data_IF_049270638803
#
_entry.id   IF_049270638803
#
_cell.length_a   1.000
_cell.length_b   1.000
_cell.length_c   1.000
_cell.angle_alpha   90.00
_cell.angle_beta   90.00
_cell.angle_gamma   90.00
#
_symmetry.space_group_name_H-M   'P 1'
#
loop_
_entity.id
_entity.type
_entity.pdbx_description
1 polymer ?
#
# COMPACT_ATOMS: atom_id res chain seq x y z
N UNK A 1 3.00 11.97 -6.07
CA UNK A 1 3.17 10.66 -5.53
C UNK A 1 2.20 9.74 -6.83
N UNK A 2 2.29 9.03 -7.99
CA UNK A 2 1.52 8.60 -8.68
C UNK A 2 0.99 7.30 -8.01
N UNK A 3 -0.91 7.26 -7.52
CA UNK A 3 -1.54 6.03 -6.93
C UNK A 3 -1.45 4.71 -7.53
N UNK A 4 -0.31 4.05 -7.66
CA UNK A 4 -0.39 2.14 -7.93
C UNK A 4 -2.03 2.20 -8.34
N UNK A 5 -2.61 2.07 -9.91
CA UNK A 5 -3.86 1.48 -9.82
C UNK A 5 -3.50 -0.05 -9.71
N UNK A 6 -4.42 -0.53 -9.01
CA UNK A 6 -4.76 -2.31 -8.79
C UNK A 6 -4.55 -2.77 -9.98
N UNK A 7 -5.08 -2.21 -11.18
CA UNK A 7 -5.56 -2.47 -12.53
C UNK A 7 -4.32 -2.51 -12.98
N UNK A 8 -3.12 -2.12 -13.13
CA UNK A 8 -1.67 -2.03 -13.26
C UNK A 8 -0.68 -3.01 -12.65
N UNK A 9 -0.92 -3.15 -11.67
CA UNK A 9 -0.13 -4.10 -10.25
C UNK A 9 0.16 -5.63 -11.20
N UNK A 10 1.39 -5.44 -11.88
CA UNK A 10 1.50 -7.18 -11.97
C UNK A 10 1.36 -8.21 -10.95
N UNK A 11 1.75 -7.86 -9.76
CA UNK A 11 1.48 -8.75 -9.03
C UNK A 11 0.55 -9.32 -8.03
N UNK A 12 -0.43 -8.43 -9.01
CA UNK A 12 -2.27 -8.44 -9.09
C UNK A 12 -2.68 -9.72 -10.11
N UNK A 13 -2.31 -9.07 -11.40
CA UNK A 13 -2.60 -10.02 -12.30
C UNK A 13 -1.93 -11.49 -11.85
N UNK A 14 -0.84 -11.45 -11.80
CA UNK A 14 0.48 -13.15 -11.66
C UNK A 14 -0.90 -13.72 -10.39
N UNK A 15 -1.21 -13.35 -9.55
CA UNK A 15 -1.98 -13.62 -8.52
C UNK A 15 -3.25 -13.99 -8.98
N UNK A 16 -4.10 -13.41 -9.71
CA UNK A 16 -5.36 -13.46 -10.43
C UNK A 16 -5.08 -14.75 -11.75
N UNK A 17 -4.45 -14.27 -12.34
CA UNK A 17 -3.94 -15.33 -13.66
C UNK A 17 -3.21 -16.45 -13.09
N UNK A 18 -2.51 -16.90 -11.92
CA UNK A 18 -2.32 -17.41 -11.75
C UNK A 18 -3.14 -18.66 -10.95
N UNK A 19 -4.03 -18.32 -10.30
CA UNK A 19 -5.56 -18.82 -9.90
C UNK A 19 -6.36 -19.31 -10.17
N UNK A 20 -6.45 -18.60 -12.10
CA UNK A 20 -7.45 -19.35 -12.59
C UNK A 20 -6.50 -20.32 -13.61
N UNK A 21 -5.20 -20.10 -13.86
CA UNK A 21 -4.39 -21.23 -14.19
C UNK A 21 -4.49 -22.66 -13.36
N UNK A 22 -4.28 -22.49 -12.43
CA UNK A 22 -3.91 -23.27 -11.25
C UNK A 22 -5.36 -24.04 -11.10
N UNK A 23 -6.31 -23.20 -10.90
CA UNK A 23 -7.52 -24.14 -10.66
C UNK A 23 -7.98 -24.65 -12.15
N UNK A 24 -8.11 -24.29 -13.15
CA UNK A 24 -8.55 -24.77 -14.56
C UNK A 24 -7.53 -26.12 -14.56
N UNK A 25 -6.67 -25.96 -14.39
CA UNK A 25 -5.36 -26.84 -14.68
C UNK A 25 -5.74 -28.20 -13.98
N UNK A 26 -6.16 -27.79 -12.69
CA UNK A 26 -6.09 -28.56 -11.56
C UNK A 26 -7.48 -29.47 -12.14
N UNK A 27 -8.22 -28.81 -12.36
CA UNK A 27 -9.76 -29.30 -12.41
C UNK A 27 -9.46 -30.45 -14.36
N UNK A 28 -9.11 -29.56 -14.48
CA UNK A 28 -8.52 -30.33 -15.99
C UNK A 28 -7.43 -31.60 -15.86
N UNK A 29 -7.18 -31.92 -14.50
CA UNK A 29 -6.43 -32.82 -14.40
C UNK A 29 -7.35 -33.80 -13.39
N UNK A 30 -7.86 -33.55 -12.86
CA UNK A 30 -8.43 -34.32 -11.97
C UNK A 30 -9.56 -35.11 -12.55
N UNK A 31 -10.70 -34.33 -13.70
CA UNK A 31 -11.73 -34.97 -14.24
C UNK A 31 -11.21 -35.84 -15.19
N UNK A 32 -10.25 -35.76 -16.01
CA UNK A 32 -9.66 -36.75 -16.65
C UNK A 32 -9.18 -37.67 -16.09
N UNK A 33 -8.69 -37.72 -14.73
CA UNK A 33 -7.81 -38.75 -14.31
C UNK A 33 -9.29 -39.83 -13.18
N UNK A 34 -10.74 -39.37 -12.83
CA UNK A 34 -11.80 -39.48 -12.78
C UNK A 34 -12.71 -40.21 -13.72
N UNK A 35 -12.64 -39.32 -15.30
CA UNK A 35 -13.13 -40.26 -16.37
C UNK A 35 -12.15 -41.25 -16.81
N UNK A 36 -10.69 -41.61 -16.82
CA UNK A 36 -10.36 -42.82 -17.43
C UNK A 36 -10.98 -43.71 -16.40
N UNK A 37 -10.66 -43.52 -15.03
CA UNK A 37 -10.69 -44.90 -14.04
C UNK A 37 -12.13 -45.16 -14.21
N UNK A 38 -13.35 -44.29 -14.32
CA UNK A 38 -14.62 -44.42 -14.74
C UNK A 38 -14.64 -45.90 -15.95
N UNK A 39 -13.84 -45.06 -16.85
CA UNK A 39 -14.19 -45.66 -18.46
C UNK A 39 -13.53 -47.02 -18.40
N UNK A 40 -12.31 -46.83 -17.72
CA UNK A 40 -11.59 -48.48 -17.64
C UNK A 40 -12.52 -49.73 -17.15
N UNK A 41 -13.02 -49.13 -15.52
CA UNK A 41 -13.60 -49.87 -14.87
C UNK A 41 -15.08 -50.74 -15.10
N UNK A 42 -15.74 -49.57 -16.35
CA UNK A 42 -16.78 -50.22 -17.16
C UNK A 42 -16.32 -51.22 -18.56
N UNK A 43 -15.29 -50.97 -19.02
CA UNK A 43 -14.52 -51.56 -19.91
C UNK A 43 -14.03 -52.86 -19.43
N UNK A 44 -13.99 -53.11 -18.14
CA UNK A 44 -13.17 -54.05 -17.50
C UNK A 44 -11.85 -54.29 -17.93
N UNK A 45 -10.89 -52.88 -18.27
CA UNK A 45 -9.39 -53.06 -18.42
C UNK A 45 -8.78 -52.59 -17.51
N UNK A 46 -9.25 -51.97 -16.26
CA UNK A 46 -8.24 -51.46 -15.12
C UNK A 46 -7.18 -51.82 -15.11
N UNK A 47 -6.10 -51.66 -15.07
CA UNK A 47 -4.73 -51.76 -14.86
C UNK A 47 -4.34 -51.18 -13.69
N UNK A 48 -4.06 -51.73 -12.39
CA UNK A 48 -3.20 -51.31 -11.55
C UNK A 48 -2.53 -49.73 -11.65
N UNK A 49 -1.95 -49.33 -12.89
CA UNK A 49 -1.47 -47.88 -13.13
C UNK A 49 -2.64 -47.25 -13.11
N UNK A 50 -3.35 -47.56 -14.09
CA UNK A 50 -4.76 -46.39 -14.11
C UNK A 50 -5.13 -46.16 -12.64
N UNK A 51 -4.98 -46.90 -11.76
CA UNK A 51 -6.09 -46.79 -10.34
C UNK A 51 -5.39 -46.05 -9.25
N UNK A 52 -3.66 -46.88 -9.08
CA UNK A 52 -2.82 -46.96 -8.55
C UNK A 52 -2.04 -45.02 -8.40
N UNK A 53 -1.55 -44.91 -9.86
CA UNK A 53 -1.01 -43.68 -10.32
C UNK A 53 -2.14 -42.51 -10.91
N UNK A 54 -3.33 -43.24 -11.20
CA UNK A 54 -4.15 -42.17 -11.65
C UNK A 54 -4.86 -41.43 -10.32
N UNK A 55 -4.91 -42.23 -9.20
CA UNK A 55 -5.23 -41.14 -7.56
C UNK A 55 -4.21 -40.54 -7.30
N UNK A 56 -2.81 -40.17 -7.53
CA UNK A 56 -2.15 -39.40 -7.02
C UNK A 56 -2.40 -38.37 -7.80
N UNK A 57 -2.33 -38.46 -9.07
CA UNK A 57 -2.62 -37.79 -10.15
C UNK A 57 -4.27 -36.54 -9.75
N UNK A 58 -5.18 -37.61 -9.90
CA UNK A 58 -6.30 -37.21 -9.18
C UNK A 58 -6.20 -35.97 -7.76
N UNK A 59 -5.71 -36.74 -6.69
CA UNK A 59 -5.18 -35.84 -5.69
C UNK A 59 -4.36 -34.36 -5.78
N UNK A 60 -3.50 -34.30 -6.74
CA UNK A 60 -3.08 -32.96 -7.04
C UNK A 60 -3.52 -32.55 -8.13
N UNK A 61 -4.54 -32.74 -8.67
CA UNK A 61 -5.24 -32.07 -9.25
C UNK A 61 -6.36 -31.29 -8.44
N UNK A 62 -6.88 -32.13 -7.30
CA UNK A 62 -7.63 -31.25 -6.32
C UNK A 62 -7.23 -30.39 -5.40
N UNK A 63 -5.87 -30.45 -5.30
CA UNK A 63 -5.09 -29.95 -4.49
C UNK A 63 -4.91 -28.38 -5.16
N UNK A 64 -4.67 -28.77 -6.50
CA UNK A 64 -4.50 -27.58 -7.42
C UNK A 64 -5.95 -26.84 -7.19
N UNK A 65 -6.61 -27.33 -7.84
CA UNK A 65 -8.33 -26.71 -7.38
C UNK A 65 -8.63 -25.81 -6.33
N UNK A 66 -8.16 -26.16 -5.12
CA UNK A 66 -7.87 -25.73 -3.98
C UNK A 66 -7.22 -24.54 -3.70
N UNK A 67 -5.71 -24.57 -4.49
CA UNK A 67 -5.11 -23.45 -4.26
C UNK A 67 -5.70 -22.13 -5.31
N UNK A 68 -6.10 -22.80 -6.34
CA UNK A 68 -6.32 -21.43 -7.28
C UNK A 68 -7.94 -21.18 -6.78
N UNK A 69 -9.01 -21.66 -5.95
CA UNK A 69 -9.80 -21.49 -5.40
C UNK A 69 -9.39 -20.16 -4.03
N UNK A 70 -8.87 -20.76 -3.17
CA UNK A 70 -8.20 -19.73 -2.25
C UNK A 70 -7.45 -18.55 -2.96
N UNK A 71 -6.81 -18.86 -4.07
CA UNK A 71 -6.06 -17.47 -4.61
C UNK A 71 -6.68 -16.47 -5.40
N UNK A 72 -7.89 -16.79 -5.69
CA UNK A 72 -9.53 -16.39 -6.25
C UNK A 72 -9.88 -15.64 -5.22
N UNK A 73 -9.73 -16.26 -4.55
CA UNK A 73 -10.83 -15.72 -2.87
C UNK A 73 -9.65 -14.43 -2.37
N UNK A 74 -8.45 -14.76 -2.19
CA UNK A 74 -7.40 -13.68 -1.70
C UNK A 74 -7.35 -12.51 -3.13
N UNK A 75 -7.46 -12.70 -4.27
CA UNK A 75 -7.19 -11.73 -4.93
C UNK A 75 -8.56 -11.03 -4.88
N UNK A 76 -9.92 -11.79 -4.84
CA UNK A 76 -11.41 -10.88 -4.93
C UNK A 76 -11.06 -9.76 -3.42
N UNK A 77 -10.52 -10.67 -2.05
CA UNK A 77 -10.54 -9.44 -1.48
C UNK A 77 -9.71 -8.76 -1.29
N UNK A 78 -8.43 -8.47 -2.01
CA UNK A 78 -7.72 -7.36 -2.26
C UNK A 78 -8.03 -6.55 -3.07
N UNK A 79 -9.09 -7.10 -4.43
CA UNK A 79 -9.85 -5.89 -4.64
C UNK A 79 -10.74 -5.41 -4.06
N UNK A 80 -11.49 -5.70 -3.05
CA UNK A 80 -13.07 -5.49 -2.19
C UNK A 80 -11.89 -4.02 -1.48
N UNK A 81 -11.02 -4.86 -0.55
CA UNK A 81 -10.15 -3.68 0.20
C UNK A 81 -9.74 -2.31 -0.85
N UNK A 82 -9.00 -2.43 -2.07
CA UNK A 82 -8.54 -1.38 -2.42
C UNK A 82 -9.85 -0.87 -3.39
N UNK A 83 -11.27 -1.31 -3.22
CA UNK A 83 -12.35 -0.28 -3.67
C UNK A 83 -13.05 0.29 -2.86
N UNK A 84 -12.53 -0.21 -1.39
CA UNK A 84 -12.75 0.69 0.21
C UNK A 84 -11.95 2.00 -0.15
N UNK A 85 -11.21 1.82 -0.59
CA UNK A 85 -10.44 3.38 0.18
C UNK A 85 -10.76 4.20 -1.27
N UNK A 86 -10.88 5.09 -0.60
CA UNK A 86 -11.10 6.31 -1.72
C UNK A 86 -9.92 6.73 -2.41
N UNK A 87 -9.63 7.31 -3.61
CA UNK A 87 -8.93 7.40 -4.08
C UNK A 87 -8.41 8.98 -3.83
N UNK A 88 -7.13 9.14 -3.28
CA UNK A 88 -6.30 10.02 -2.57
C UNK A 88 -6.50 11.09 -3.89
N UNK A 89 -7.29 12.09 -4.00
CA UNK A 89 -7.65 13.47 -4.96
C UNK A 89 -6.27 14.20 -5.03
N UNK A 90 -5.96 13.87 -6.39
CA UNK A 90 -4.90 14.89 -6.74
C UNK A 90 -4.93 15.94 -6.63
N UNK A 91 -3.79 16.30 -5.63
CA UNK A 91 -3.82 17.88 -4.96
C UNK A 91 -4.01 18.97 -6.09
N UNK A 92 -5.04 19.63 -6.57
CA UNK A 92 -5.27 20.50 -7.27
C UNK A 92 -3.92 21.36 -7.10
N UNK A 93 -3.01 21.56 -8.46
CA UNK A 93 -1.95 22.85 -8.06
C UNK A 93 -2.49 23.61 -8.50
N UNK A 94 -3.27 24.58 -7.30
CA UNK A 94 -3.61 25.89 -7.55
C UNK A 94 -1.88 26.47 -8.17
N UNK A 95 -2.50 27.49 -9.32
CA UNK A 95 -1.63 27.99 -10.11
C UNK A 95 -0.76 29.01 -9.00
N UNK A 96 0.07 29.40 -8.51
CA UNK A 96 0.99 30.71 -7.81
C UNK A 96 0.09 31.78 -8.20
N UNK A 97 -0.63 32.96 -7.52
CA UNK A 97 -0.90 33.92 -8.21
C UNK A 97 0.29 34.49 -8.73
N UNK A 98 -0.17 35.19 -9.61
CA UNK A 98 0.92 36.16 -10.68
C UNK A 98 0.61 37.86 -10.09
N UNK A 99 1.89 37.29 -9.05
CA UNK A 99 1.99 38.82 -8.14
C UNK A 99 2.78 39.46 -9.60
N UNK A 100 2.01 40.01 -10.64
CA UNK A 100 2.57 41.18 -11.35
C UNK A 100 2.40 42.56 -10.98
N UNK A 101 2.37 42.81 -9.71
CA UNK A 101 1.89 43.91 -9.14
C UNK A 101 2.79 44.60 -7.91
N UNK A 102 4.69 44.62 -8.17
CA UNK A 102 5.56 45.63 -7.92
C UNK A 102 4.65 46.39 -7.33
N UNK A 103 4.07 46.72 -6.61
CA UNK A 103 3.79 48.01 -6.06
C UNK A 103 4.83 49.07 -5.54
N UNK A 104 5.85 50.12 -6.30
CA UNK A 104 6.23 50.75 -5.91
C UNK A 104 5.58 51.53 -4.83
N UNK A 105 5.80 51.12 -3.26
CA UNK A 105 5.89 52.12 -2.33
C UNK A 105 6.22 53.09 -2.43
N UNK A 106 6.54 54.64 -2.36
CA UNK A 106 7.12 55.37 -2.29
C UNK A 106 7.67 55.80 -1.32
N UNK A 107 9.38 55.85 -1.01
CA UNK A 107 10.17 55.98 -0.11
C UNK A 107 9.07 56.56 1.39
N UNK A 108 8.66 57.91 0.74
CA UNK A 108 7.80 58.85 1.93
C UNK A 108 7.33 58.04 2.78
N UNK A 109 6.70 57.02 2.33
CA UNK A 109 5.91 55.87 2.90
C UNK A 109 6.49 55.16 4.10
N UNK A 110 7.03 54.40 3.42
CA UNK A 110 8.05 53.53 4.81
C UNK A 110 8.75 54.28 5.64
N UNK A 111 9.27 55.55 5.33
CA UNK A 111 10.31 56.69 6.27
C UNK A 111 8.99 57.19 7.30
N UNK A 112 7.79 57.49 7.29
CA UNK A 112 6.70 57.59 7.69
C UNK A 112 6.32 56.41 9.03
N UNK A 113 6.15 55.19 8.59
CA UNK A 113 5.84 53.75 8.93
C UNK A 113 7.39 53.59 10.23
N UNK A 114 8.10 53.98 9.88
CA UNK A 114 9.02 53.47 10.45
C UNK A 114 9.09 54.69 11.68
N UNK A 115 9.30 56.05 11.55
CA UNK A 115 9.29 57.11 12.39
C UNK A 115 8.26 56.99 13.23
N UNK A 116 6.86 56.05 13.00
CA UNK A 116 5.61 55.79 14.05
C UNK A 116 6.22 54.82 15.02
N UNK A 117 6.85 53.83 14.43
CA UNK A 117 7.41 52.28 15.41
C UNK A 117 8.97 52.71 15.90
N UNK A 118 9.54 53.68 15.61
CA UNK A 118 10.81 54.55 16.68
C UNK A 118 10.16 55.59 17.37
N UNK A 119 9.19 56.28 17.52
CA UNK A 119 8.44 56.59 18.95
C UNK A 119 7.79 56.23 20.10
N UNK A 120 7.46 54.78 19.48
CA UNK A 120 6.92 53.82 20.54
C UNK A 120 7.80 52.89 21.78
N UNK A 121 8.97 52.64 21.33
CA UNK A 121 10.35 51.85 22.22
C UNK A 121 10.45 52.60 23.63
N UNK A 122 10.07 51.99 24.35
CA UNK A 122 10.57 52.42 25.77
C UNK A 122 11.90 51.82 26.20
N UNK A 123 12.57 53.03 26.52
CA UNK A 123 14.22 52.86 27.16
C UNK A 123 14.00 52.17 28.52
N UNK A 124 14.81 51.09 28.77
CA UNK A 124 15.33 50.92 30.06
C UNK A 124 16.96 49.90 30.11
N UNK A 125 17.39 50.80 30.44
CA UNK A 125 18.91 49.74 31.07
C UNK A 125 19.17 48.95 31.55
N UNK A 126 20.24 49.08 31.23
CA UNK A 126 20.92 47.45 32.22
C UNK A 126 21.39 47.90 33.29
N UNK A 127 21.15 46.44 33.91
CA UNK A 127 22.01 46.56 35.78
C UNK A 127 22.21 44.76 35.48
N UNK A 128 23.71 44.29 36.45
CA UNK A 128 23.74 43.12 36.06
C UNK A 128 24.81 42.70 37.45
N UNK A 129 24.20 42.05 38.22
CA UNK A 129 24.60 41.72 39.18
C UNK A 129 24.33 40.02 39.32
N UNK A 130 25.47 38.84 39.66
CA UNK A 130 26.66 38.33 40.21
C UNK A 130 25.98 37.21 41.55
N UNK A 131 26.51 36.01 40.80
CA UNK A 131 27.10 35.03 42.01
C UNK A 131 26.26 34.41 43.26
N UNK A 132 26.17 32.71 43.20
CA UNK A 132 27.09 32.26 43.87
C UNK A 132 26.74 30.76 44.28
N UNK A 133 27.38 30.09 43.51
CA UNK A 133 27.17 28.47 43.30
C UNK A 133 26.90 27.59 44.99
N UNK A 134 27.05 26.28 45.24
CA UNK A 134 26.15 25.21 45.54
C UNK A 134 26.25 24.35 46.75
N UNK A 135 25.00 23.08 46.11
CA UNK A 135 25.01 22.37 47.65
C UNK A 135 24.68 21.26 47.01
N UNK A 136 26.27 20.18 47.00
CA UNK A 136 26.18 18.82 46.63
C UNK A 136 25.23 17.59 47.70
N UNK A 137 24.42 16.59 46.65
CA UNK A 137 24.52 15.74 47.84
C UNK A 137 25.18 14.09 47.08
N UNK A 138 26.33 14.02 47.22
CA UNK A 138 26.51 12.28 47.01
C UNK A 138 26.50 11.53 48.20
N UNK A 139 25.77 10.57 48.47
CA UNK A 139 26.14 9.62 49.52
C UNK A 139 25.56 8.41 48.99
N UNK A 140 26.83 7.55 48.75
CA UNK A 140 26.60 6.15 48.86
C UNK A 140 27.46 5.22 49.60
N UNK A 141 26.77 5.01 51.36
CA UNK A 141 27.60 4.31 52.00
C UNK A 141 26.58 4.00 53.68
#
# INVERSE_FOLDING_TARGET
>A
MPTTRLSRSIPYWVLVGGSVVTLAGGAYLLISKLTLMATTLTDGTATGVEVYAGQIWAVLGAILVGAGLIGLALALTLAGLRSAIPARETVDVIEPPAWDDVVEIPADEVEATAAEAAAEAPAAEAAADAATTPVTEDVAR
#
